data_IF_876919815402
#
_entry.id   IF_876919815402
#
_cell.length_a   1.000
_cell.length_b   1.000
_cell.length_c   1.000
_cell.angle_alpha   90.00
_cell.angle_beta   90.00
_cell.angle_gamma   90.00
#
_symmetry.space_group_name_H-M   'P 1'
#
loop_
_entity.id
_entity.type
_entity.pdbx_description
1 polymer ?
#
# COMPACT_ATOMS: atom_id res chain seq x y z
N UNK A 1 -11.64 24.88 35.72
CA UNK A 1 -11.48 24.64 34.28
C UNK A 1 -11.70 23.15 33.92
N UNK A 2 -12.35 23.21 32.62
CA UNK A 2 -12.35 22.07 32.14
C UNK A 2 -11.17 21.89 31.04
N UNK A 3 -10.22 20.80 30.74
CA UNK A 3 -9.49 20.81 29.68
C UNK A 3 -9.85 20.89 27.84
N UNK A 4 -9.29 21.50 27.38
CA UNK A 4 -9.47 22.02 25.85
C UNK A 4 -9.74 20.29 25.33
N UNK A 5 -10.73 19.74 24.99
CA UNK A 5 -10.87 18.69 24.08
C UNK A 5 -10.23 18.79 22.88
N UNK A 6 -8.88 18.32 22.30
CA UNK A 6 -7.91 18.35 21.17
C UNK A 6 -8.81 17.39 20.32
N UNK A 7 -10.33 18.50 20.06
CA UNK A 7 -11.23 17.46 18.34
C UNK A 7 -10.32 17.66 17.32
N UNK A 8 -8.70 16.56 17.40
CA UNK A 8 -8.30 17.27 15.99
C UNK A 8 -8.33 15.37 15.55
N UNK A 9 -9.55 15.06 15.59
CA UNK A 9 -10.19 13.65 14.51
C UNK A 9 -9.33 14.12 13.43
N UNK A 10 -8.60 13.80 12.49
CA UNK A 10 -8.59 13.60 11.46
C UNK A 10 -9.26 12.30 11.35
N UNK A 11 -10.40 12.58 10.70
CA UNK A 11 -10.79 11.17 9.64
C UNK A 11 -9.50 11.54 8.36
N UNK A 12 -9.15 10.64 8.19
CA UNK A 12 -8.62 10.11 6.88
C UNK A 12 -9.86 10.16 5.82
N UNK A 13 -9.64 11.16 5.07
CA UNK A 13 -10.46 11.01 3.88
C UNK A 13 -10.92 9.90 3.16
N UNK A 14 -9.62 8.75 3.20
CA UNK A 14 -9.70 7.56 2.33
C UNK A 14 -10.48 6.54 3.26
N UNK A 15 -11.23 7.16 4.31
CA UNK A 15 -12.44 6.30 5.36
C UNK A 15 -13.42 6.40 4.88
N UNK A 16 -13.95 8.03 3.94
CA UNK A 16 -14.98 8.22 3.30
C UNK A 16 -15.51 7.23 2.01
N UNK A 17 -14.43 6.78 1.59
CA UNK A 17 -14.41 5.95 0.15
C UNK A 17 -14.03 4.22 0.64
N UNK A 18 -13.65 4.06 1.91
CA UNK A 18 -12.59 2.46 1.68
C UNK A 18 -13.66 2.29 3.48
N UNK A 19 -14.36 1.40 3.56
CA UNK A 19 -15.55 1.58 4.83
C UNK A 19 -14.56 0.33 5.74
N UNK A 20 -13.57 -0.23 5.13
CA UNK A 20 -13.04 -1.42 5.83
C UNK A 20 -11.39 -1.25 5.85
N UNK A 21 -10.51 -0.33 5.57
CA UNK A 21 -9.62 0.02 5.16
C UNK A 21 -9.19 -0.27 3.75
N UNK A 22 -7.76 0.40 3.06
CA UNK A 22 -7.63 0.34 2.18
C UNK A 22 -6.27 -0.87 2.15
N UNK A 23 -6.26 -1.83 1.67
CA UNK A 23 -4.90 -2.95 1.09
C UNK A 23 -3.75 -2.33 0.69
N UNK A 24 -2.87 -1.91 1.45
CA UNK A 24 -1.97 -1.38 1.15
C UNK A 24 -0.42 -2.66 1.29
N UNK A 25 0.73 -2.38 0.28
CA UNK A 25 1.85 -3.49 0.47
C UNK A 25 2.94 -2.15 0.33
N UNK A 26 4.10 -2.69 0.97
CA UNK A 26 5.11 -1.40 1.82
C UNK A 26 6.76 -2.77 0.94
N UNK A 27 7.61 -2.42 0.14
CA UNK A 27 8.23 -2.76 0.14
C UNK A 27 9.89 -2.34 0.03
N UNK A 28 10.87 -2.78 -0.02
CA UNK A 28 12.73 -2.07 -0.27
C UNK A 28 13.23 -3.14 -1.23
N UNK A 29 13.85 -2.44 -2.13
CA UNK A 29 14.62 -2.94 -2.70
C UNK A 29 16.45 -2.09 -3.38
N UNK A 30 17.34 -3.06 -2.76
CA UNK A 30 18.75 -2.25 -2.74
C UNK A 30 19.16 -2.49 -1.59
N UNK A 31 18.89 -3.37 -0.52
CA UNK A 31 19.25 -3.22 0.71
C UNK A 31 20.64 -3.64 0.72
N UNK A 32 21.20 -4.86 -0.02
CA UNK A 32 22.26 -5.46 -0.47
C UNK A 32 23.21 -5.38 -1.12
N UNK A 33 23.26 -4.86 -2.37
CA UNK A 33 24.35 -4.29 -3.04
C UNK A 33 24.97 -3.02 -2.37
N UNK A 34 26.08 -2.98 -2.74
CA UNK A 34 27.62 -2.11 -2.63
C UNK A 34 27.37 -1.07 -2.96
N UNK A 35 26.79 -0.85 -4.37
CA UNK A 35 26.26 0.72 -4.58
C UNK A 35 25.17 0.56 -5.70
N UNK A 36 24.68 1.72 -5.33
CA UNK A 36 22.90 1.86 -5.95
C UNK A 36 22.07 2.25 -4.75
N UNK A 37 21.12 3.03 -5.48
CA UNK A 37 19.84 3.45 -4.10
C UNK A 37 19.68 2.37 -3.36
N UNK A 38 18.65 2.80 -2.58
CA UNK A 38 17.94 1.81 -1.34
C UNK A 38 16.61 2.81 -1.76
N UNK A 39 15.73 2.02 -3.17
CA UNK A 39 14.29 2.22 -2.74
C UNK A 39 13.42 1.65 -2.34
N UNK A 40 12.47 2.50 -1.76
CA UNK A 40 10.84 2.07 -1.05
C UNK A 40 9.97 2.12 -1.75
N UNK A 41 9.42 1.90 -1.75
CA UNK A 41 7.36 1.81 -2.54
C UNK A 41 6.29 1.37 -1.62
N UNK A 42 5.37 2.05 -1.71
CA UNK A 42 4.15 2.31 -1.15
C UNK A 42 3.13 1.69 -2.35
N UNK A 43 2.72 0.71 -2.48
CA UNK A 43 1.16 0.54 -3.04
C UNK A 43 0.00 0.31 -2.44
N UNK A 44 -1.13 0.90 -3.06
CA UNK A 44 -2.06 0.54 -2.56
C UNK A 44 -2.99 0.59 -3.98
N UNK A 45 -4.59 -0.29 -3.71
CA UNK A 45 -4.85 -0.85 -4.53
C UNK A 45 -6.75 -0.89 -3.72
N UNK A 46 -7.43 0.07 -5.18
CA UNK A 46 -8.78 -0.42 -5.11
C UNK A 46 -9.29 -1.73 -4.73
N UNK A 47 -10.47 -2.08 -4.16
CA UNK A 47 -11.13 -3.19 -3.99
C UNK A 47 -11.25 -3.85 -5.67
N UNK A 48 -11.70 -3.37 -5.98
CA UNK A 48 -11.95 -3.49 -7.23
C UNK A 48 -10.47 -3.93 -7.93
N UNK A 49 -9.65 -3.22 -8.43
CA UNK A 49 -8.34 -3.40 -8.73
C UNK A 49 -7.67 -4.55 -8.33
N UNK A 50 -7.78 -4.87 -6.88
CA UNK A 50 -6.95 -6.27 -6.02
C UNK A 50 -7.91 -7.55 -6.56
N UNK A 51 -9.25 -7.64 -6.75
CA UNK A 51 -9.81 -8.71 -7.40
C UNK A 51 -9.29 -8.79 -8.60
N UNK A 52 -9.45 -7.73 -9.52
CA UNK A 52 -8.98 -8.26 -11.00
C UNK A 52 -7.36 -8.62 -10.81
N UNK A 53 -6.43 -8.37 -10.16
CA UNK A 53 -5.45 -8.50 -10.20
C UNK A 53 -5.30 -10.19 -9.34
N UNK A 54 -5.97 -10.28 -8.32
CA UNK A 54 -6.40 -12.12 -7.38
C UNK A 54 -6.76 -12.67 -9.31
N UNK A 55 -7.85 -12.23 -9.61
CA UNK A 55 -7.83 -13.26 -10.42
C UNK A 55 -7.53 -13.23 -12.01
N UNK A 56 -6.53 -12.77 -12.11
CA UNK A 56 -5.03 -12.55 -13.02
C UNK A 56 -5.65 -11.83 -14.39
N UNK A 57 -6.53 -11.22 -14.24
CA UNK A 57 -7.36 -9.77 -15.23
C UNK A 57 -5.91 -9.13 -16.04
N UNK A 58 -5.60 -8.43 -14.66
CA UNK A 58 -4.61 -7.79 -14.54
C UNK A 58 -3.34 -7.39 -13.84
N UNK A 59 -1.93 -7.27 -14.05
CA UNK A 59 -0.56 -7.51 -13.99
C UNK A 59 -0.53 -9.30 -14.12
N UNK A 60 -0.84 -9.58 -15.06
CA UNK A 60 -0.67 -11.42 -14.89
C UNK A 60 0.56 -11.61 -14.75
N UNK A 61 0.53 -12.96 -13.53
CA UNK A 61 2.26 -13.20 -13.28
C UNK A 61 2.93 -12.27 -12.01
N UNK A 62 2.55 -11.21 -11.90
CA UNK A 62 2.69 -10.42 -10.66
C UNK A 62 2.75 -11.34 -9.10
N UNK A 63 4.19 -11.75 -8.94
CA UNK A 63 4.90 -12.90 -7.72
C UNK A 63 5.99 -11.88 -7.50
N UNK A 64 6.48 -12.75 -6.18
CA UNK A 64 7.57 -11.97 -5.72
C UNK A 64 8.98 -11.91 -6.64
N UNK A 65 9.47 -10.13 -6.67
CA UNK A 65 9.86 -10.06 -7.45
C UNK A 65 11.87 -10.54 -7.65
N UNK A 66 11.91 -12.04 -6.85
CA UNK A 66 13.09 -12.51 -6.71
C UNK A 66 12.91 -13.73 -7.66
N UNK A 67 11.26 -13.52 -7.99
CA UNK A 67 11.25 -15.50 -8.42
C UNK A 67 10.66 -15.12 -10.07
N UNK A 68 11.17 -13.77 -10.49
CA UNK A 68 11.09 -13.25 -11.96
C UNK A 68 11.45 -14.62 -12.65
N UNK A 69 10.92 -14.97 -13.91
CA UNK A 69 11.43 -16.09 -14.54
C UNK A 69 11.77 -15.00 -15.45
#
# INVERSE_FOLDING_TARGET
MPEPKLSNFFELEEHRFYSESIPCGIDEAGRGPYAGPLSVALVSFSQNSLTQILEGKILKGLTDSKKTF
#
